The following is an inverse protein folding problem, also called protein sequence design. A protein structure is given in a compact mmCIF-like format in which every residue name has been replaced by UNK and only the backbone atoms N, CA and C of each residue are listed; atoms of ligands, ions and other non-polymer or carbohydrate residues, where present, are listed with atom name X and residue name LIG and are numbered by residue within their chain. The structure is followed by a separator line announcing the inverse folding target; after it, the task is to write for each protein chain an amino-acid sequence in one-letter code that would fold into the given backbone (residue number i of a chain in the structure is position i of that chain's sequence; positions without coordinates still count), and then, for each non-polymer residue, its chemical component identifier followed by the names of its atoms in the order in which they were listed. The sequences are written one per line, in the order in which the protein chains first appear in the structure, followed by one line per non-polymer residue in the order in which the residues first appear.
data_IF_006269863931
#
_entry.id   IF_006269863931
#
_cell.length_a   1.000
_cell.length_b   1.000
_cell.length_c   1.000
_cell.angle_alpha   90.00
_cell.angle_beta   90.00
_cell.angle_gamma   90.00
#
_symmetry.space_group_name_H-M   'P 1'
#
loop_
_entity.id
_entity.type
_entity.pdbx_description
1 polymer ?
#
# COMPACT_ATOMS: atom_id res chain seq x y z
N UNK A 1 11.09 8.45 23.16
CA UNK A 1 10.02 7.69 22.27
C UNK A 1 10.70 6.97 21.34
N UNK A 2 10.30 5.82 21.56
CA UNK A 2 11.37 4.21 20.62
C UNK A 2 10.78 4.28 19.20
N UNK A 3 11.41 5.36 18.30
CA UNK A 3 10.61 5.30 16.79
C UNK A 3 11.45 4.36 16.17
N UNK A 4 12.97 3.47 17.18
CA UNK A 4 12.80 2.23 16.25
C UNK A 4 12.40 0.94 15.93
N UNK A 5 11.03 1.36 16.39
CA UNK A 5 9.85 0.09 16.59
C UNK A 5 8.92 0.54 15.63
N UNK A 6 8.50 1.90 15.18
CA UNK A 6 7.73 2.73 15.03
C UNK A 6 8.14 2.24 13.18
N UNK A 7 6.87 1.35 12.03
CA UNK A 7 7.20 0.75 11.03
C UNK A 7 6.43 1.36 10.15
N UNK A 8 7.45 2.05 9.23
CA UNK A 8 7.23 2.98 7.90
C UNK A 8 6.53 2.10 6.63
N UNK A 9 5.50 2.44 5.99
CA UNK A 9 5.51 1.53 4.82
C UNK A 9 5.31 2.90 3.78
N UNK A 10 6.12 2.70 2.65
CA UNK A 10 6.17 3.67 1.79
C UNK A 10 4.53 3.86 0.66
N UNK A 11 4.14 4.71 1.00
CA UNK A 11 3.23 4.72 -0.20
C UNK A 11 3.29 5.01 -1.65
N UNK A 12 2.46 3.99 -2.50
CA UNK A 12 3.08 3.90 -3.50
C UNK A 12 4.62 4.31 -4.24
N UNK A 13 5.63 3.53 -3.44
CA UNK A 13 6.92 3.83 -3.35
C UNK A 13 7.18 5.43 -2.41
N UNK A 14 7.67 6.08 -3.47
CA UNK A 14 7.63 7.69 -2.84
C UNK A 14 7.22 8.83 -3.70
N UNK A 15 5.88 8.62 -3.17
CA UNK A 15 5.27 9.63 -4.07
C UNK A 15 5.31 11.27 -3.73
N UNK A 16 6.10 11.56 -3.13
CA UNK A 16 6.43 13.19 -2.64
C UNK A 16 7.77 12.65 -4.14
N UNK A 17 8.52 12.10 -4.60
CA UNK A 17 9.75 12.87 -5.16
C UNK A 17 9.69 12.18 -6.57
N UNK A 18 8.88 10.97 -6.48
CA UNK A 18 8.58 10.10 -7.84
C UNK A 18 7.30 10.01 -8.22
N UNK A 19 7.09 9.53 -9.34
CA UNK A 19 5.69 9.65 -10.00
C UNK A 19 5.01 8.23 -9.21
N UNK A 20 4.16 8.19 -8.63
CA UNK A 20 3.52 7.01 -7.39
C UNK A 20 3.15 5.92 -8.40
N UNK A 21 3.31 4.88 -7.86
CA UNK A 21 3.40 3.58 -8.48
C UNK A 21 3.93 3.14 -9.76
N UNK A 22 4.97 3.65 -10.04
CA UNK A 22 5.62 3.27 -10.88
C UNK A 22 7.42 2.94 -10.49
N UNK A 23 8.00 1.84 -11.40
CA UNK A 23 9.44 1.03 -11.01
C UNK A 23 9.78 2.52 -10.32
N UNK A 24 10.17 3.46 -11.13
CA UNK A 24 11.53 4.56 -10.21
C UNK A 24 10.83 4.51 -9.04
N UNK A 25 9.82 5.12 -8.26
CA UNK A 25 9.17 5.10 -7.11
C UNK A 25 9.62 4.01 -6.53
N UNK A 26 9.25 2.92 -7.13
CA UNK A 26 9.31 1.21 -6.47
C UNK A 26 10.76 1.01 -5.84
N UNK A 27 11.46 1.09 -7.00
CA UNK A 27 13.02 0.71 -6.87
C UNK A 27 13.96 1.54 -5.55
N UNK A 28 13.39 3.23 -5.86
CA UNK A 28 13.45 3.84 -4.53
C UNK A 28 13.49 3.76 -3.33
N UNK A 29 12.44 2.72 -3.37
CA UNK A 29 11.25 2.58 -2.31
C UNK A 29 12.26 1.41 -1.25
N UNK A 30 12.53 0.66 -2.37
CA UNK A 30 13.18 -0.54 -1.62
C UNK A 30 14.41 -0.47 -1.16
N UNK A 31 14.90 0.91 -1.78
CA UNK A 31 16.80 0.58 -1.22
C UNK A 31 16.47 1.56 -0.15
N UNK A 32 15.57 1.41 0.86
CA UNK A 32 15.03 1.95 2.04
C UNK A 32 15.03 1.32 2.99
N UNK A 33 15.13 1.32 4.53
CA UNK A 33 15.11 0.74 5.36
C UNK A 33 13.49 0.75 6.27
N UNK A 34 12.46 0.51 4.44
CA UNK A 34 11.00 0.68 5.39
C UNK A 34 10.81 -0.36 5.70
N UNK A 35 9.63 -0.59 6.29
CA UNK A 35 8.73 -1.90 6.65
C UNK A 35 7.98 -2.19 5.62
N UNK A 36 7.29 -1.63 4.97
CA UNK A 36 6.69 -2.49 3.46
C UNK A 36 6.47 -0.99 2.53
N UNK A 37 6.45 -1.62 1.19
CA UNK A 37 6.04 -0.64 0.17
C UNK A 37 4.77 -1.32 -0.03
N UNK A 38 3.88 -0.34 -0.32
CA UNK A 38 2.36 -0.16 -0.58
C UNK A 38 2.13 0.34 -2.01
N UNK A 39 1.35 -0.66 -2.68
CA UNK A 39 0.71 -0.28 -4.69
C UNK A 39 -0.33 -0.66 -4.66
N UNK A 40 -1.45 -0.09 -5.99
CA UNK A 40 -2.63 0.23 -5.90
C UNK A 40 -2.85 -1.17 -7.15
N UNK A 41 -3.60 -2.43 -7.07
CA UNK A 41 -3.93 -2.86 -8.13
C UNK A 41 -5.10 -2.62 -9.08
N UNK A 42 -5.32 -2.78 -10.17
CA UNK A 42 -6.71 -2.76 -10.97
C UNK A 42 -6.28 -4.25 -12.13
N UNK A 43 -7.37 -4.10 -12.38
CA UNK A 43 -7.89 -5.19 -14.01
C UNK A 43 -7.90 -4.28 -15.27
N UNK A 44 -6.97 -4.68 -15.77
CA UNK A 44 -7.27 -4.06 -17.65
C UNK A 44 -8.28 -5.28 -18.52
N UNK A 45 -9.06 -4.49 -19.35
CA UNK A 45 -10.16 -5.39 -20.18
C UNK A 45 -9.72 -6.58 -20.36
N UNK A 46 -8.66 -6.73 -20.85
CA UNK A 46 -7.82 -7.65 -21.21
C UNK A 46 -7.16 -9.13 -20.10
N UNK A 47 -7.83 -8.75 -18.65
CA UNK A 47 -7.41 -9.55 -17.66
C UNK A 47 -5.87 -9.50 -16.83
N UNK A 48 -4.86 -8.02 -17.60
CA UNK A 48 -3.78 -8.20 -16.59
C UNK A 48 -3.79 -6.50 -15.48
N UNK A 49 -3.22 -7.31 -14.65
CA UNK A 49 -2.92 -6.77 -13.44
C UNK A 49 -1.99 -5.85 -13.45
N UNK A 50 -2.39 -4.34 -13.16
CA UNK A 50 -1.31 -2.98 -13.30
C UNK A 50 -1.77 -2.64 -12.17
N UNK A 51 -0.32 -1.46 -11.87
CA UNK A 51 -0.32 -0.70 -10.91
C UNK A 51 -0.68 0.93 -11.17
N UNK A 52 -1.64 1.12 -10.53
CA UNK A 52 -1.82 2.38 -10.58
C UNK A 52 -3.60 2.71 -8.98
N UNK A 53 -3.22 4.23 -8.92
CA UNK A 53 -4.53 4.24 -8.03
C UNK A 53 -5.48 4.50 -8.39
N UNK A 54 -6.29 5.33 -8.64
CA UNK A 54 -7.00 5.51 -9.59
C UNK A 54 -7.98 4.73 -10.60
N UNK A 55 -9.10 4.47 -10.23
CA UNK A 55 -10.34 3.89 -11.43
C UNK A 55 -10.00 4.59 -12.83
N UNK A 56 -9.64 5.74 -12.90
CA UNK A 56 -9.19 6.51 -14.28
C UNK A 56 -7.86 6.77 -14.46
N UNK A 57 -7.41 7.15 -15.68
CA UNK A 57 -5.93 7.58 -15.80
C UNK A 57 -5.72 8.94 -16.24
N UNK A 58 -6.93 9.88 -16.05
CA UNK A 58 -6.22 11.18 -16.14
C UNK A 58 -4.93 12.03 -15.30
N UNK A 59 -5.68 11.58 -13.90
CA UNK A 59 -4.84 12.19 -13.00
C UNK A 59 -2.91 12.22 -13.27
N UNK A 60 -2.37 10.38 -13.45
CA UNK A 60 -1.46 9.76 -13.46
C UNK A 60 -0.71 9.90 -14.54
N UNK A 61 -1.60 9.76 -16.38
CA UNK A 61 -0.98 10.10 -17.35
C UNK A 61 -1.01 10.76 -18.19
N UNK A 62 -1.22 11.03 -19.59
CA UNK A 62 -0.91 11.67 -20.51
C UNK A 62 -2.60 11.03 -21.42
N UNK A 63 -3.04 9.93 -21.15
CA UNK A 63 -4.21 9.32 -21.27
C UNK A 63 -5.53 9.62 -20.72
N UNK A 64 -7.17 9.01 -21.26
CA UNK A 64 -8.11 9.41 -20.36
C UNK A 64 -8.65 8.01 -20.35
N UNK A 65 -9.81 8.07 -19.55
CA UNK A 65 -11.02 6.48 -19.55
C UNK A 65 -10.98 6.01 -18.36
N UNK A 66 -11.34 4.92 -18.02
CA UNK A 66 -11.19 4.02 -16.92
C UNK A 66 -10.15 2.62 -17.29
N UNK A 67 -9.29 2.04 -16.23
CA UNK A 67 -8.40 0.82 -16.29
C UNK A 67 -8.94 -0.31 -16.89
N UNK A 68 -9.80 -0.60 -16.57
CA UNK A 68 -10.62 -1.53 -17.00
C UNK A 68 -11.50 -1.43 -18.13
N UNK A 69 -11.57 -0.18 -18.89
CA UNK A 69 -11.99 0.05 -20.27
C UNK A 69 -10.56 -0.10 -21.28
N UNK A 70 -9.46 -0.54 -21.04
CA UNK A 70 -8.50 -0.33 -21.56
C UNK A 70 -7.66 -1.74 -21.68
N UNK A 71 -6.92 -2.50 -22.98
CA UNK A 71 -6.31 -3.29 -22.74
C UNK A 71 -5.09 -3.09 -21.75
N UNK A 72 -4.18 -3.88 -21.54
CA UNK A 72 -2.59 -3.36 -20.81
C UNK A 72 -1.60 -2.67 -22.34
N UNK A 73 -1.84 -3.28 -23.51
CA UNK A 73 -1.20 -2.48 -24.53
C UNK A 73 -1.38 -1.23 -24.61
N UNK A 74 -2.89 -0.88 -24.93
CA UNK A 74 -3.72 0.60 -25.55
C UNK A 74 -2.88 1.40 -23.74
N UNK A 75 -2.81 1.01 -22.53
CA UNK A 75 -1.60 1.64 -21.63
C UNK A 75 -0.65 1.57 -21.61
N UNK A 76 0.27 0.76 -22.06
CA UNK A 76 1.75 0.72 -22.58
C UNK A 76 2.08 1.87 -23.35
N UNK A 77 1.49 2.24 -24.29
CA UNK A 77 1.80 3.56 -25.00
C UNK A 77 1.42 4.91 -24.12
N UNK A 78 0.86 4.63 -22.89
CA UNK A 78 0.42 6.54 -22.32
C UNK A 78 2.19 6.89 -21.44
N UNK A 79 1.85 7.82 -20.96
CA UNK A 79 2.88 7.77 -20.07
C UNK A 79 2.63 8.60 -19.38
N UNK A 80 3.20 8.08 -18.06
CA UNK A 80 2.66 7.43 -16.41
C UNK A 80 3.39 8.58 -15.67
N UNK A 81 4.32 9.18 -15.99
CA UNK A 81 5.74 10.45 -14.99
C UNK A 81 5.59 11.80 -15.94
N UNK A 82 5.44 12.08 -16.68
CA UNK A 82 5.82 13.53 -16.76
C UNK A 82 4.46 14.71 -16.29
N UNK A 83 3.82 14.06 -16.01
CA UNK A 83 2.58 14.85 -14.96
C UNK A 83 3.13 15.05 -13.78
N UNK A 84 4.21 14.09 -12.83
CA UNK A 84 5.03 14.35 -11.90
C UNK A 84 6.27 15.36 -12.15
N UNK A 85 6.82 14.83 -12.86
CA UNK A 85 8.16 16.09 -13.69
C UNK A 85 8.41 15.80 -15.24
N UNK A 86 9.05 16.77 -16.05
CA UNK A 86 9.53 16.24 -17.08
C UNK A 86 10.74 15.19 -16.76
N UNK A 87 11.52 15.16 -16.22
CA UNK A 87 12.82 13.74 -15.81
C UNK A 87 12.36 12.59 -16.15
N UNK A 88 11.23 12.63 -15.62
CA UNK A 88 9.87 11.07 -15.72
C UNK A 88 9.55 10.62 -17.15
N UNK A 89 9.72 11.59 -17.91
CA UNK A 89 8.95 11.53 -19.34
C UNK A 89 9.21 10.02 -19.81
N UNK A 90 8.04 9.12 -20.54
CA UNK A 90 8.25 8.07 -21.18
C UNK A 90 8.33 7.16 -20.36
N UNK A 91 8.15 7.42 -18.96
CA UNK A 91 7.62 6.31 -17.28
C UNK A 91 5.95 5.24 -18.17
N UNK A 92 6.26 4.30 -17.88
CA UNK A 92 4.92 3.27 -18.52
C UNK A 92 4.26 3.23 -16.95
N UNK A 93 2.86 2.42 -17.41
CA UNK A 93 2.25 1.73 -15.89
C UNK A 93 2.52 0.38 -15.81
N UNK A 94 2.98 0.05 -14.98
CA UNK A 94 3.76 -1.14 -14.55
C UNK A 94 2.67 -2.45 -14.27
N UNK A 95 3.09 -3.65 -14.86
CA UNK A 95 2.27 -4.65 -14.37
C UNK A 95 2.83 -5.31 -12.94
N UNK A 96 1.63 -6.27 -12.48
CA UNK A 96 1.96 -6.28 -10.97
C UNK A 96 3.34 -7.46 -10.97
N UNK A 97 3.75 -7.85 -11.84
CA UNK A 97 5.21 -9.11 -12.37
C UNK A 97 5.81 -8.10 -12.21
N UNK A 98 5.91 -6.63 -12.93
CA UNK A 98 7.44 -5.98 -13.74
C UNK A 98 7.80 -5.19 -11.91
N UNK A 99 6.41 -5.31 -11.34
CA UNK A 99 6.44 -4.08 -10.25
C UNK A 99 7.22 -5.02 -8.73
N UNK A 100 6.76 -6.10 -8.33
CA UNK A 100 6.95 -7.36 -7.51
C UNK A 100 8.43 -7.46 -8.33
N UNK A 101 8.83 -7.75 -9.30
CA UNK A 101 10.45 -7.85 -9.64
C UNK A 101 11.13 -7.16 -9.46
N UNK A 102 10.74 -5.64 -9.38
CA UNK A 102 11.54 -4.23 -9.41
C UNK A 102 12.04 -4.06 -7.86
N UNK A 103 11.41 -4.81 -7.44
CA UNK A 103 11.18 -4.27 -5.38
C UNK A 103 11.87 -5.30 -5.40
N UNK A 104 11.55 -6.36 -5.69
CA UNK A 104 12.56 -7.44 -5.12
C UNK A 104 14.02 -7.62 -5.66
N UNK A 105 14.57 -7.34 -6.98
CA UNK A 105 16.03 -7.10 -7.52
C UNK A 105 16.40 -6.06 -6.50
N UNK A 106 16.19 -5.31 -5.97
CA UNK A 106 16.44 -4.16 -5.17
C UNK A 106 16.75 -4.73 -3.53
N UNK A 107 15.42 -5.35 -2.91
CA UNK A 107 16.05 -6.05 -1.64
C UNK A 107 14.70 -7.33 -2.03
N UNK A 108 15.06 -8.54 -1.84
CA UNK A 108 14.94 -9.54 -1.80
C UNK A 108 14.12 -9.87 -0.74
N UNK A 109 13.92 -9.08 0.68
CA UNK A 109 13.19 -9.34 1.93
C UNK A 109 11.87 -8.57 1.93
N UNK A 110 12.17 -7.41 0.54
CA UNK A 110 10.96 -6.05 0.77
C UNK A 110 9.90 -7.19 0.99
N UNK A 111 8.86 -6.26 2.31
CA UNK A 111 7.56 -6.70 2.37
C UNK A 111 6.29 -5.57 1.64
N UNK A 112 5.67 -6.30 1.02
CA UNK A 112 4.56 -5.95 0.00
C UNK A 112 2.95 -5.44 0.42
N UNK A 113 2.23 -4.47 0.49
CA UNK A 113 1.36 -4.32 1.20
C UNK A 113 0.37 -3.77 -0.58
N UNK A 114 -0.48 -4.78 -0.93
CA UNK A 114 -0.64 -5.07 -2.01
C UNK A 114 -2.23 -4.99 -1.81
N UNK A 115 -2.98 -3.42 -2.15
CA UNK A 115 -4.43 -3.05 -2.47
C UNK A 115 -4.95 -3.49 -3.45
N UNK A 116 -6.16 -4.23 -3.16
CA UNK A 116 -7.07 -4.59 -4.63
C UNK A 116 -8.06 -3.11 -4.40
N UNK A 117 -8.09 -2.41 -5.27
CA UNK A 117 -8.93 -1.10 -5.34
C UNK A 117 -10.03 -1.49 -5.45
N UNK A 118 -10.60 -2.64 -6.26
CA UNK A 118 -12.01 -2.32 -6.74
C UNK A 118 -12.47 -3.60 -5.90
N UNK A 119 -14.15 -3.21 -6.05
CA UNK A 119 -14.52 -3.43 -5.20
C UNK A 119 -15.33 -5.11 -5.69
N UNK A 120 -14.21 -5.73 -6.77
CA UNK A 120 -14.76 -6.94 -7.76
C UNK A 120 -13.16 -8.22 -7.47
N UNK A 121 -14.19 -9.28 -6.70
CA UNK A 121 -13.22 -10.14 -7.18
C UNK A 121 -12.31 -10.56 -7.76
N UNK A 122 -13.06 -10.40 -8.74
CA UNK A 122 -11.44 -10.92 -9.96
C UNK A 122 -10.49 -10.33 -9.64
N UNK A 123 -10.25 -9.22 -9.02
CA UNK A 123 -9.21 -8.66 -9.11
C UNK A 123 -8.48 -9.50 -7.53
N UNK A 124 -9.45 -9.30 -6.86
CA UNK A 124 -8.48 -10.00 -5.44
C UNK A 124 -8.24 -11.79 -5.55
N UNK A 125 -8.67 -11.97 -6.38
CA UNK A 125 -8.83 -13.62 -6.90
C UNK A 125 -7.32 -13.60 -8.37
N UNK A 126 -7.23 -12.66 -9.28
CA UNK A 126 -5.92 -12.50 -9.79
C UNK A 126 -5.27 -12.59 -8.92
N UNK A 127 -4.84 -11.31 -8.29
CA UNK A 127 -4.09 -11.12 -6.99
C UNK A 127 -3.11 -12.35 -6.26
N UNK A 128 -4.27 -12.70 -5.80
CA UNK A 128 -4.31 -14.45 -4.79
C UNK A 128 -3.56 -15.46 -5.45
N UNK A 129 -3.91 -15.55 -6.88
CA UNK A 129 -3.50 -16.45 -7.29
C UNK A 129 -1.70 -16.33 -8.50
N UNK A 130 -1.47 -14.77 -8.08
CA UNK A 130 0.00 -14.71 -8.32
C UNK A 130 0.56 -14.60 -7.31
N UNK A 131 0.25 -14.44 -6.25
CA UNK A 131 0.80 -14.55 -4.72
C UNK A 131 1.21 -15.81 -4.80
N UNK A 132 0.38 -16.88 -4.72
CA UNK A 132 0.30 -18.94 -5.14
C UNK A 132 1.56 -19.10 -5.76
N UNK A 133 0.99 -18.50 -7.08
CA UNK A 133 2.15 -18.92 -8.36
C UNK A 133 3.51 -18.53 -8.05
N UNK A 134 3.99 -17.57 -7.36
CA UNK A 134 5.13 -16.79 -7.19
C UNK A 134 5.64 -17.41 -5.43
N UNK A 135 4.97 -18.04 -4.62
CA UNK A 135 5.19 -18.33 -3.12
C UNK A 135 5.64 -17.14 -2.56
N UNK A 136 4.59 -16.18 -2.55
CA UNK A 136 5.42 -14.66 -2.14
C UNK A 136 4.29 -14.49 -0.32
N UNK A 137 3.56 -15.39 0.15
CA UNK A 137 3.03 -15.25 1.34
C UNK A 137 3.43 -14.59 2.48
N UNK A 138 4.86 -14.83 2.47
CA UNK A 138 6.02 -14.80 3.75
C UNK A 138 6.20 -12.93 3.39
N UNK A 139 5.99 -12.59 2.08
CA UNK A 139 6.28 -11.28 2.10
C UNK A 139 5.36 -10.33 1.87
N UNK A 140 4.08 -10.72 1.57
CA UNK A 140 2.86 -9.89 1.20
C UNK A 140 1.72 -10.15 2.19
N UNK A 141 1.61 -8.78 2.17
CA UNK A 141 -0.41 -8.88 2.59
C UNK A 141 -0.93 -7.94 1.81
N UNK A 142 -2.26 -8.17 1.94
CA UNK A 142 -3.63 -7.70 1.07
C UNK A 142 -4.16 -6.74 1.88
N UNK A 143 -4.74 -5.92 0.89
CA UNK A 143 -5.43 -4.83 1.61
C UNK A 143 -7.08 -4.57 0.57
N UNK A 144 -7.81 -3.59 1.20
CA UNK A 144 -9.04 -3.62 0.29
C UNK A 144 -9.81 -2.62 1.58
N UNK A 145 -9.89 -1.55 0.80
CA UNK A 145 -11.41 -0.93 1.89
C UNK A 145 -12.74 -1.61 1.91
N UNK A 146 -12.70 -2.84 1.18
CA UNK A 146 -14.05 -3.60 0.80
C UNK A 146 -14.11 -4.32 1.84
N UNK A 147 -14.95 -4.41 2.64
CA UNK A 147 -15.17 -5.78 3.88
C UNK A 147 -15.74 -7.09 3.36
N UNK A 148 -16.15 -7.03 1.69
CA UNK A 148 -16.26 -8.48 1.05
C UNK A 148 -15.43 -8.98 0.32
N UNK A 149 -14.35 -7.80 -0.01
CA UNK A 149 -12.82 -8.61 -0.57
C UNK A 149 -12.31 -9.03 0.43
N UNK A 150 -11.97 -8.33 1.75
CA UNK A 150 -11.32 -9.46 2.68
C UNK A 150 -11.96 -10.24 3.61
N UNK A 151 -12.98 -10.49 3.62
CA UNK A 151 -14.10 -11.48 3.78
C UNK A 151 -13.39 -12.46 2.94
N UNK A 152 -13.59 -12.60 1.58
CA UNK A 152 -13.45 -13.42 0.33
C UNK A 152 -11.83 -13.79 0.07
N UNK A 153 -11.09 -12.77 0.59
CA UNK A 153 -9.39 -12.96 0.50
C UNK A 153 -9.53 -14.07 2.29
N UNK A 154 -9.97 -13.64 2.90
CA UNK A 154 -9.60 -14.56 4.38
C UNK A 154 -10.26 -15.84 4.16
N UNK A 155 -11.60 -16.48 3.27
CA UNK A 155 -12.22 -17.34 2.85
C UNK A 155 -11.42 -18.17 1.98
N UNK A 156 -10.96 -17.55 1.33
CA UNK A 156 -10.34 -18.51 0.29
C UNK A 156 -8.10 -18.23 -0.18
N UNK A 157 -7.86 -17.35 0.43
CA UNK A 157 -6.13 -16.90 1.11
C UNK A 157 -5.74 -17.99 1.57
N UNK A 158 -6.35 -19.12 2.71
CA UNK A 158 -5.23 -19.96 3.40
C UNK A 158 -5.07 -18.99 4.67
N UNK A 159 -4.36 -20.30 5.57
CA UNK A 159 -3.71 -19.49 6.83
C UNK A 159 -2.73 -18.53 6.81
N UNK A 160 -1.56 -19.03 5.69
CA UNK A 160 -0.49 -17.75 5.56
C UNK A 160 -0.63 -16.10 4.68
N UNK A 161 -2.18 -16.40 4.25
CA UNK A 161 -2.54 -14.76 3.89
C UNK A 161 -2.52 -13.74 4.82
N UNK A 162 -1.49 -12.78 4.77
CA UNK A 162 -1.58 -11.86 5.95
C UNK A 162 -2.83 -10.35 4.99
N UNK A 163 -3.98 -10.60 5.71
CA UNK A 163 -4.73 -8.91 5.38
C UNK A 163 -4.37 -8.16 6.44
N UNK A 164 -4.51 -6.88 5.83
CA UNK A 164 -4.85 -5.63 6.38
C UNK A 164 -5.80 -4.73 6.17
N UNK A 165 -6.79 -4.42 7.00
CA UNK A 165 -7.41 -3.52 6.53
C UNK A 165 -7.59 -1.87 6.44
N UNK A 166 -8.29 -1.15 5.51
CA UNK A 166 -7.96 0.14 5.39
C UNK A 166 -9.74 0.49 5.77
N UNK A 167 -9.47 1.19 7.37
CA UNK A 167 -10.21 1.77 7.96
C UNK A 167 -10.58 3.11 7.51
N UNK A 168 -12.01 3.63 7.21
CA UNK A 168 -12.24 5.20 7.37
C UNK A 168 -13.39 5.50 8.67
N UNK A 169 -14.41 4.75 8.94
CA UNK A 169 -15.55 5.05 9.71
C UNK A 169 -15.68 3.97 10.15
N UNK A 170 -15.05 2.69 10.81
CA UNK A 170 -15.21 1.65 11.90
C UNK A 170 -16.05 0.55 11.42
N UNK A 171 -16.00 0.48 9.73
CA UNK A 171 -17.01 -0.39 8.92
C UNK A 171 -16.35 -1.65 9.17
N UNK A 172 -14.97 -1.84 9.34
CA UNK A 172 -14.33 -2.90 9.36
C UNK A 172 -14.12 -3.44 10.84
N UNK A 173 -14.60 -2.78 11.87
CA UNK A 173 -14.50 -3.21 13.23
C UNK A 173 -15.69 -4.02 13.33
N UNK A 174 -16.69 -3.78 12.52
CA UNK A 174 -17.74 -4.17 12.68
C UNK A 174 -18.02 -5.75 11.96
N UNK A 175 -17.68 -5.27 10.64
CA UNK A 175 -17.17 -6.69 9.70
C UNK A 175 -16.54 -7.91 10.70
N UNK A 176 -15.77 -7.71 11.41
CA UNK A 176 -14.78 -8.57 12.13
C UNK A 176 -14.87 -8.94 13.51
N UNK A 177 -16.29 -7.97 14.00
CA UNK A 177 -16.94 -8.70 15.40
C UNK A 177 -17.08 -10.18 15.80
N UNK A 178 -16.29 -10.97 16.44
CA UNK A 178 -16.15 -12.39 16.47
C UNK A 178 -14.99 -12.86 15.82
N UNK A 179 -14.74 -12.29 14.92
CA UNK A 179 -13.69 -13.19 14.08
C UNK A 179 -12.03 -12.55 13.64
N UNK A 180 -11.33 -13.38 13.94
CA UNK A 180 -10.07 -12.42 13.89
C UNK A 180 -9.81 -12.25 12.17
N UNK A 181 -10.38 -11.34 11.35
CA UNK A 181 -10.29 -11.23 10.14
C UNK A 181 -9.09 -10.64 9.85
N UNK A 182 -8.25 -9.83 10.64
CA UNK A 182 -7.31 -8.73 10.26
C UNK A 182 -6.40 -9.25 11.02
N UNK A 183 -5.19 -8.86 10.26
CA UNK A 183 -3.65 -9.74 10.52
C UNK A 183 -3.68 -7.86 11.27
N UNK A 184 -3.68 -6.43 10.56
CA UNK A 184 -3.35 -5.45 10.75
C UNK A 184 -4.54 -4.49 10.01
N UNK A 185 -4.38 -3.62 10.51
CA UNK A 185 -5.36 -2.09 10.36
C UNK A 185 -4.81 -0.63 9.86
N UNK A 186 -4.91 -0.15 8.95
CA UNK A 186 -4.76 0.88 8.65
C UNK A 186 -6.12 2.19 8.56
N UNK A 187 -5.70 2.78 9.62
CA UNK A 187 -7.34 4.01 10.17
C UNK A 187 -6.62 5.53 9.42
N UNK A 188 -7.12 5.87 8.79
CA UNK A 188 -7.05 7.27 8.48
C UNK A 188 -6.35 8.34 9.44
N UNK A 189 -5.62 8.89 9.67
CA UNK A 189 -4.61 9.33 10.42
C UNK A 189 -5.24 10.41 11.16
N UNK A 190 -6.33 11.45 10.69
CA UNK A 190 -7.47 12.18 11.37
C UNK A 190 -8.50 11.63 12.58
N UNK A 191 -8.73 10.37 12.72
CA UNK A 191 -9.60 9.51 13.11
C UNK A 191 -8.65 8.47 14.49
N UNK A 192 -7.12 8.55 14.14
CA UNK A 192 -6.33 7.85 15.04
C UNK A 192 -6.67 8.93 16.65
N UNK A 193 -7.47 8.14 17.40
CA UNK A 193 -7.02 8.28 19.00
C UNK A 193 -6.64 7.14 19.66
N UNK A 194 -6.40 7.56 21.17
CA UNK A 194 -5.49 6.19 22.08
C UNK A 194 -6.85 5.49 21.66
N UNK A 195 -8.15 5.43 22.16
CA UNK A 195 -9.24 4.83 22.37
C UNK A 195 -9.05 3.69 20.88
N UNK A 196 -8.75 4.32 20.03
CA UNK A 196 -9.43 3.57 18.31
C UNK A 196 -8.07 2.42 18.51
N UNK A 197 -6.90 2.70 18.81
CA UNK A 197 -5.85 2.13 18.59
C UNK A 197 -5.94 0.86 19.98
N UNK A 198 -6.38 1.28 20.98
CA UNK A 198 -6.28 -0.01 22.17
C UNK A 198 -7.27 -0.83 21.94
N UNK A 199 -8.28 -0.18 21.34
CA UNK A 199 -9.74 -1.63 20.76
C UNK A 199 -8.75 -2.29 20.05
N UNK A 200 -8.26 -1.75 18.52
CA UNK A 200 -7.87 -2.84 17.83
C UNK A 200 -6.75 -3.96 18.57
N UNK A 201 -5.57 -3.13 19.30
CA UNK A 201 -5.51 -3.87 19.94
C UNK A 201 -5.61 -5.39 20.96
N UNK A 202 -6.63 -4.66 21.38
CA UNK A 202 -7.63 -5.73 22.22
C UNK A 202 -8.18 -6.85 21.70
N UNK A 203 -8.21 -6.14 20.49
CA UNK A 203 -8.57 -7.90 19.14
C UNK A 203 -7.32 -8.51 18.83
N UNK A 204 -6.21 -8.24 19.34
CA UNK A 204 -4.68 -8.34 18.69
C UNK A 204 -4.72 -8.47 16.86
N UNK A 205 -4.99 -6.92 17.15
CA UNK A 205 -4.87 -6.44 15.21
C UNK A 205 -3.71 -5.41 15.36
N UNK A 206 -2.92 -5.31 14.33
CA UNK A 206 -2.12 -4.15 14.47
C UNK A 206 -2.67 -3.13 14.31
N UNK A 207 -2.47 -1.56 14.28
CA UNK A 207 -2.85 -0.46 13.70
C UNK A 207 -1.43 0.45 13.08
N UNK A 208 -1.86 0.57 11.95
CA UNK A 208 -1.26 1.60 11.22
C UNK A 208 -1.97 2.97 10.60
N UNK A 209 -1.42 3.96 10.78
CA UNK A 209 -2.20 5.29 10.18
C UNK A 209 -1.50 5.88 9.04
N UNK A 210 -2.54 5.76 8.02
CA UNK A 210 -2.41 6.93 6.65
C UNK A 210 -3.20 8.45 6.07
N UNK A 211 -2.51 8.38 5.42
CA UNK A 211 -1.19 9.21 5.29
C UNK A 211 -0.70 9.88 6.00
N UNK A 212 0.39 10.28 6.49
CA UNK A 212 1.28 11.21 7.12
C UNK A 212 2.52 11.59 6.67
N UNK A 213 2.58 12.93 6.01
CA UNK A 213 3.82 13.24 5.40
C UNK A 213 4.76 14.63 6.02
N UNK A 214 4.03 14.80 7.15
CA UNK A 214 5.04 15.68 8.61
C UNK A 214 5.29 15.02 9.76
N UNK A 215 6.33 15.23 10.03
CA UNK A 215 6.66 14.98 11.46
C UNK A 215 5.48 15.41 12.80
N UNK A 216 4.96 16.56 12.63
CA UNK A 216 4.09 16.66 14.14
C UNK A 216 3.15 15.69 13.79
N UNK A 217 2.11 15.71 12.78
CA UNK A 217 0.94 14.52 12.24
C UNK A 217 1.55 13.12 13.07
N UNK A 218 2.91 12.98 12.76
CA UNK A 218 3.45 11.50 12.75
C UNK A 218 3.19 11.05 14.42
N UNK A 219 4.07 12.11 15.00
CA UNK A 219 4.17 11.92 16.75
C UNK A 219 2.95 12.37 17.05
N UNK A 220 2.08 12.84 16.57
CA UNK A 220 0.51 12.65 17.26
C UNK A 220 0.07 11.25 17.16
N UNK A 221 0.41 10.64 15.94
CA UNK A 221 -0.15 9.68 16.03
C UNK A 221 0.57 8.25 17.02
N UNK A 222 2.09 8.74 16.95
CA UNK A 222 2.70 7.23 17.78
C UNK A 222 2.24 7.45 19.43
N UNK A 223 2.31 8.68 19.76
CA UNK A 223 1.65 9.39 21.26
C UNK A 223 0.26 8.63 21.33
N UNK A 224 -0.65 8.35 19.92
CA UNK A 224 -1.65 7.58 20.44
C UNK A 224 -1.52 5.40 20.64
N UNK A 225 -0.20 5.48 20.43
CA UNK A 225 0.43 4.08 20.08
C UNK A 225 0.23 2.94 18.99
N UNK A 226 0.12 4.11 17.50
CA UNK A 226 0.38 2.95 16.35
C UNK A 226 1.27 2.05 16.27
N UNK A 227 1.32 1.34 15.72
CA UNK A 227 2.38 0.39 15.32
C UNK A 227 3.48 0.48 14.20
N UNK A 228 2.76 1.67 13.09
CA UNK A 228 3.23 2.09 11.65
C UNK A 228 2.96 3.24 11.45
N UNK A 229 3.35 4.25 10.35
CA UNK A 229 2.83 4.81 9.65
C UNK A 229 3.12 4.76 8.14
N UNK A 230 2.22 4.89 7.19
CA UNK A 230 2.17 4.65 5.47
C UNK A 230 2.54 6.51 5.36
N UNK A 231 3.32 7.01 4.36
CA UNK A 231 3.42 8.14 4.27
C UNK A 231 4.01 8.00 2.43
N UNK A 232 3.67 9.18 1.85
CA UNK A 232 4.50 9.48 0.64
C UNK A 232 6.41 10.11 0.63
N UNK A 233 6.73 10.29 1.61
CA UNK A 233 8.07 11.24 2.02
C UNK A 233 8.65 10.20 2.63
N UNK A 234 8.93 8.91 2.59
CA UNK A 234 9.31 7.69 3.10
C UNK A 234 11.05 8.32 3.04
N UNK A 235 11.95 8.53 2.18
CA UNK A 235 12.86 8.66 2.18
C UNK A 235 13.13 10.11 3.37
N UNK A 236 12.09 10.91 3.43
CA UNK A 236 12.31 12.50 4.18
C UNK A 236 12.36 12.30 5.79
N UNK A 237 11.29 11.21 6.00
CA UNK A 237 10.66 11.17 7.37
C UNK A 237 11.68 10.05 7.61
N UNK A 238 12.03 8.79 7.15
CA UNK A 238 13.40 8.49 8.03
C UNK A 238 14.61 9.03 8.21
N UNK A 239 14.93 10.56 7.63
CA UNK A 239 16.02 11.31 7.56
C UNK A 239 15.17 11.88 9.36
N UNK A 240 14.44 12.41 9.35
CA UNK A 240 14.02 13.71 10.02
C UNK A 240 13.61 12.88 11.38
N UNK A 241 13.07 11.66 11.21
CA UNK A 241 13.40 10.32 12.62
C UNK A 241 13.91 9.86 13.33
N UNK A 242 15.41 10.07 12.63
CA UNK A 242 16.82 9.54 12.75
C UNK A 242 17.79 10.66 12.83
N UNK A 243 17.56 11.67 12.74
CA UNK A 243 18.17 13.01 13.14
C UNK A 243 17.60 13.45 14.21
N UNK A 244 16.20 13.67 14.75
CA UNK A 244 15.66 13.96 16.25
C UNK A 244 16.46 12.68 17.40
N UNK A 245 16.86 11.58 17.17
CA UNK A 245 17.16 10.48 18.01
C UNK A 245 18.78 11.06 18.49
N UNK A 246 19.67 11.63 17.31
CA UNK A 246 20.91 12.11 17.10
C UNK A 246 21.28 13.31 18.37
N UNK A 247 19.72 14.22 18.45
CA UNK A 247 19.94 15.42 19.78
C UNK A 247 19.19 15.58 20.84
N UNK A 248 19.35 14.24 21.39
CA UNK A 248 18.93 13.75 22.47
C UNK A 248 20.00 13.37 23.54
#
# INVERSE_FOLDING_TARGET
MEFEKLQITAHRGIGETYPENTIPSFRAAAALPVYAIEFDAHLTRDGVLVITHDDTIERCSNGGGRVGGHTYQELRELDFGSWKDPRFAGTRIPTLEETVHAILSVNPAMRMLMEVKEDDIACAEAMLDFIRKHDLFGQTMMTSFSPAVLIWLRTHGGPDLKLHGSDRDGALVKASEGKSLLDSVGIHHSLVTRESVARYHQMGIRVDAWVLDDLPGILRVCECGVDGITTNAADRIIRELTGCQAGT
#
